data_IF_323187849543
#
_entry.id   IF_323187849543
#
_cell.length_a   1.000
_cell.length_b   1.000
_cell.length_c   1.000
_cell.angle_alpha   90.00
_cell.angle_beta   90.00
_cell.angle_gamma   90.00
#
_symmetry.space_group_name_H-M   'P 1'
#
loop_
_entity.id
_entity.type
_entity.pdbx_description
1 polymer ?
#
# COMPACT_ATOMS: atom_id res chain seq x y z
N UNK A 1 23.03 6.24 11.54
CA UNK A 1 22.83 4.51 10.48
C UNK A 1 21.82 5.19 9.26
N UNK A 2 21.12 5.76 9.80
CA UNK A 2 20.01 6.45 8.45
C UNK A 2 20.59 8.41 7.99
N UNK A 3 21.45 8.69 8.79
CA UNK A 3 22.20 9.89 7.71
C UNK A 3 22.58 9.81 6.65
N UNK A 4 22.18 10.77 5.67
CA UNK A 4 22.70 10.80 4.20
C UNK A 4 21.77 10.00 3.47
N UNK A 5 20.88 9.25 3.44
CA UNK A 5 20.16 8.50 2.85
C UNK A 5 18.78 8.95 2.12
N UNK A 6 18.77 9.20 0.40
CA UNK A 6 18.31 9.92 -0.04
C UNK A 6 16.54 9.19 0.13
N UNK A 7 17.09 7.80 0.30
CA UNK A 7 15.41 6.78 0.53
C UNK A 7 16.03 5.68 1.43
N UNK A 8 14.65 5.33 2.44
CA UNK A 8 15.18 4.13 2.86
C UNK A 8 13.51 3.26 3.22
N UNK A 9 13.90 2.11 2.94
CA UNK A 9 13.27 1.33 3.11
C UNK A 9 13.47 0.18 4.45
N UNK A 10 11.82 0.42 4.57
CA UNK A 10 11.83 -0.40 5.69
C UNK A 10 10.96 -1.63 5.87
N UNK A 11 11.34 -3.01 6.05
CA UNK A 11 10.71 -3.62 5.95
C UNK A 11 10.51 -4.60 7.25
N UNK A 12 9.12 -5.28 7.41
CA UNK A 12 9.09 -6.00 8.75
C UNK A 12 7.88 -6.92 8.70
N UNK A 13 7.93 -8.45 9.44
CA UNK A 13 7.01 -8.66 9.41
C UNK A 13 5.95 -8.33 10.73
N UNK A 14 4.93 -8.11 10.27
CA UNK A 14 4.05 -7.69 11.35
C UNK A 14 3.45 -8.43 12.17
N UNK A 15 2.82 -8.05 13.39
CA UNK A 15 2.13 -9.05 14.44
C UNK A 15 3.09 -9.70 15.42
N UNK A 16 4.19 -9.00 15.26
CA UNK A 16 5.39 -9.83 16.51
C UNK A 16 5.62 -8.53 17.15
N UNK A 17 6.32 -8.89 17.89
CA UNK A 17 7.13 -7.20 19.33
C UNK A 17 7.96 -6.06 18.45
N UNK A 18 8.92 -6.65 17.78
CA UNK A 18 9.77 -5.90 17.47
C UNK A 18 9.57 -5.02 16.52
N UNK A 19 9.04 -5.61 15.05
CA UNK A 19 8.99 -5.38 13.88
C UNK A 19 7.27 -4.14 13.89
N UNK A 20 6.71 -4.95 14.60
CA UNK A 20 5.14 -4.05 14.46
C UNK A 20 5.47 -2.88 15.71
N UNK A 21 6.64 -3.07 16.41
CA UNK A 21 6.37 -1.56 17.18
C UNK A 21 7.81 -0.59 17.02
N UNK A 22 9.00 -1.30 16.41
CA UNK A 22 9.90 -0.47 16.10
C UNK A 22 10.36 -0.20 14.59
N UNK A 23 9.30 -0.35 13.45
CA UNK A 23 8.94 0.19 11.97
C UNK A 23 8.52 1.48 12.24
N UNK A 24 7.52 2.04 12.58
CA UNK A 24 6.92 3.17 13.01
C UNK A 24 8.08 4.12 13.56
N UNK A 25 8.30 3.76 14.33
CA UNK A 25 9.67 4.70 15.21
C UNK A 25 10.66 4.68 14.16
N UNK A 26 11.38 3.76 13.63
CA UNK A 26 12.50 4.17 12.11
C UNK A 26 11.59 4.64 11.54
N UNK A 27 10.14 4.59 10.68
CA UNK A 27 9.99 5.60 9.59
C UNK A 27 9.83 6.83 10.19
N UNK A 28 9.01 7.23 11.52
CA UNK A 28 9.35 8.55 11.87
C UNK A 28 10.80 9.54 12.03
N UNK A 29 11.88 8.61 12.46
CA UNK A 29 13.06 8.76 12.17
C UNK A 29 13.68 9.88 10.87
N UNK A 30 13.14 8.53 10.03
CA UNK A 30 13.63 9.08 8.67
C UNK A 30 12.64 9.92 7.60
N UNK A 31 11.43 9.58 7.98
CA UNK A 31 10.78 11.25 7.70
C UNK A 31 11.82 12.95 8.50
N UNK A 32 12.10 12.99 9.58
CA UNK A 32 12.67 13.44 10.00
C UNK A 32 13.63 13.67 9.80
N UNK A 33 14.61 13.26 9.20
CA UNK A 33 15.54 13.13 8.04
C UNK A 33 15.55 13.57 6.96
N UNK A 34 14.23 14.07 6.49
CA UNK A 34 14.00 14.37 4.80
C UNK A 34 13.75 12.92 3.58
N UNK A 35 14.15 12.16 4.10
CA UNK A 35 14.79 10.92 3.22
C UNK A 35 12.88 10.40 3.01
N UNK A 36 13.10 9.74 1.14
CA UNK A 36 11.97 9.28 0.92
C UNK A 36 11.26 8.12 1.84
N UNK A 37 10.36 7.50 2.93
CA UNK A 37 10.58 6.57 3.36
C UNK A 37 8.97 5.36 2.80
N UNK A 38 10.10 4.34 2.27
CA UNK A 38 9.10 3.52 1.79
C UNK A 38 8.68 2.03 2.56
N UNK A 39 7.55 1.44 3.15
CA UNK A 39 8.15 0.66 3.97
C UNK A 39 6.95 -0.60 3.00
N UNK A 40 7.98 -1.85 3.66
CA UNK A 40 7.41 -2.96 2.72
C UNK A 40 7.05 -4.08 3.89
N UNK A 41 5.80 -4.64 3.97
CA UNK A 41 5.25 -5.03 5.38
C UNK A 41 4.58 -6.57 5.50
N UNK A 42 4.68 -7.64 6.11
CA UNK A 42 3.84 -8.35 5.59
C UNK A 42 3.06 -8.94 6.38
N UNK A 43 1.26 -9.06 6.07
CA UNK A 43 0.55 -9.35 7.67
C UNK A 43 0.71 -10.95 7.57
N UNK A 44 0.30 -11.45 8.85
CA UNK A 44 1.19 -13.11 9.52
C UNK A 44 -0.02 -13.89 8.90
N UNK A 45 0.41 -14.91 8.54
CA UNK A 45 -0.78 -16.09 8.26
C UNK A 45 -2.05 -15.87 9.39
N UNK A 46 -3.46 -16.40 8.65
CA UNK A 46 -4.29 -16.83 9.61
C UNK A 46 -4.17 -18.08 10.80
N UNK A 47 -3.67 -18.78 10.01
CA UNK A 47 -3.04 -19.57 11.19
C UNK A 47 -2.58 -19.26 12.38
N UNK A 48 -1.84 -18.13 12.13
CA UNK A 48 -0.65 -17.83 13.48
C UNK A 48 -1.45 -17.31 14.58
N UNK A 49 -3.35 -16.82 14.30
CA UNK A 49 -3.85 -16.91 15.55
C UNK A 49 -4.85 -14.93 15.19
N UNK A 50 -5.27 -15.08 15.30
CA UNK A 50 -6.72 -13.48 15.66
C UNK A 50 -5.84 -12.42 16.32
N UNK A 51 -4.87 -13.11 17.34
CA UNK A 51 -4.19 -12.11 18.20
C UNK A 51 -2.95 -11.57 17.42
N UNK A 52 -2.46 -12.04 16.97
CA UNK A 52 -1.06 -11.40 15.75
C UNK A 52 -1.72 -10.59 14.84
N UNK A 53 -2.56 -11.33 13.94
CA UNK A 53 -3.15 -10.18 12.69
C UNK A 53 -4.04 -9.04 13.74
N UNK A 54 -4.38 -9.20 14.99
CA UNK A 54 -4.54 -7.40 15.65
C UNK A 54 -3.41 -6.80 15.40
N UNK A 55 -2.47 -7.62 15.93
CA UNK A 55 -1.62 -6.24 16.17
C UNK A 55 -0.30 -6.48 15.16
N UNK A 56 -0.65 -7.02 13.71
CA UNK A 56 -0.40 -6.09 12.95
C UNK A 56 -0.97 -5.07 12.41
N UNK A 57 -2.54 -5.00 12.37
CA UNK A 57 -3.03 -4.43 11.79
C UNK A 57 -2.73 -2.83 12.58
N UNK A 58 -2.91 -2.88 13.71
CA UNK A 58 -2.61 -2.06 14.58
C UNK A 58 -1.48 -1.50 14.20
N UNK A 59 0.09 -2.09 14.40
CA UNK A 59 1.17 -1.42 13.76
C UNK A 59 1.36 -0.96 12.86
N UNK A 60 0.39 -1.34 11.70
CA UNK A 60 0.65 -1.24 10.41
C UNK A 60 -0.05 0.32 10.19
N UNK A 61 -1.03 0.58 10.94
CA UNK A 61 -1.94 2.15 10.73
C UNK A 61 -0.97 3.54 11.80
N UNK A 62 -0.14 2.66 12.16
CA UNK A 62 0.64 3.50 13.36
C UNK A 62 1.45 3.73 11.84
N UNK A 63 2.32 2.81 11.88
CA UNK A 63 3.24 2.71 10.38
C UNK A 63 3.28 3.71 9.48
N UNK A 64 1.68 3.78 8.93
CA UNK A 64 1.15 4.99 7.66
C UNK A 64 1.08 6.12 7.64
N UNK A 65 1.25 6.49 9.10
CA UNK A 65 1.23 7.77 9.34
C UNK A 65 2.52 8.32 9.41
N UNK A 66 3.93 7.84 8.65
CA UNK A 66 5.22 7.86 9.57
C UNK A 66 6.16 7.40 7.84
N UNK A 67 5.16 7.05 6.55
CA UNK A 67 5.71 6.49 5.82
C UNK A 67 4.89 7.20 4.41
N UNK A 68 5.88 7.49 3.28
CA UNK A 68 5.08 8.04 2.03
C UNK A 68 4.67 7.10 1.19
N UNK A 69 5.06 5.48 0.52
CA UNK A 69 4.59 4.96 0.76
C UNK A 69 4.73 3.69 1.52
N UNK A 70 3.42 2.89 1.40
CA UNK A 70 3.52 1.33 2.38
C UNK A 70 2.56 0.50 1.42
N UNK A 71 3.68 -0.57 1.20
CA UNK A 71 3.64 -1.72 0.31
C UNK A 71 3.16 -3.16 1.52
N UNK A 72 2.05 -3.43 1.51
CA UNK A 72 1.28 -4.35 2.37
C UNK A 72 0.61 -5.73 1.92
N UNK A 73 1.54 -7.08 2.10
CA UNK A 73 1.40 -7.96 1.78
C UNK A 73 0.64 -8.80 2.70
N UNK A 74 -0.09 -9.73 1.89
CA UNK A 74 -0.86 -10.56 2.89
C UNK A 74 -0.49 -11.98 2.80
N UNK A 75 0.36 -12.81 3.65
CA UNK A 75 1.00 -14.12 3.65
C UNK A 75 -0.21 -14.99 3.65
N UNK A 76 -1.22 -14.88 4.11
CA UNK A 76 -2.77 -15.62 3.55
C UNK A 76 -2.81 -15.98 1.86
N UNK A 77 -2.48 -14.90 1.17
CA UNK A 77 -2.46 -14.30 -0.47
C UNK A 77 -1.16 -15.12 -1.48
N UNK A 78 -0.04 -15.59 -0.11
CA UNK A 78 1.11 -16.14 -0.77
C UNK A 78 0.53 -17.71 -0.93
N UNK A 79 -0.64 -18.05 0.24
CA UNK A 79 -0.67 -19.65 -0.06
C UNK A 79 -1.58 -19.74 -1.13
N UNK A 80 -2.81 -18.91 -1.24
CA UNK A 80 -3.46 -19.54 -2.77
C UNK A 80 -2.85 -19.33 -4.15
N UNK A 81 -1.33 -18.93 -4.09
CA UNK A 81 -0.37 -19.25 -4.99
C UNK A 81 0.71 -20.60 -5.18
N UNK A 82 0.34 -21.51 -3.92
CA UNK A 82 1.24 -22.40 -3.43
C UNK A 82 0.37 -23.55 -3.67
N UNK A 83 1.27 -24.72 -4.02
CA UNK A 83 0.88 -26.16 -3.83
C UNK A 83 0.49 -26.42 -2.25
N UNK A 84 -0.70 -27.37 -2.11
CA UNK A 84 -1.11 -27.63 -0.77
C UNK A 84 0.33 -28.46 -0.08
N UNK A 85 1.18 -29.08 -0.82
CA UNK A 85 2.21 -30.18 -0.50
C UNK A 85 3.28 -29.06 0.06
N UNK A 86 3.47 -27.50 -0.38
CA UNK A 86 4.47 -26.50 0.32
C UNK A 86 4.51 -26.44 1.85
N UNK A 87 5.67 -26.76 2.36
CA UNK A 87 5.70 -26.37 3.41
C UNK A 87 6.15 -25.21 4.21
N UNK A 88 5.61 -25.67 5.62
CA UNK A 88 5.37 -24.26 6.59
C UNK A 88 6.82 -23.33 6.05
N UNK A 89 8.37 -23.78 6.35
CA UNK A 89 9.73 -22.85 5.96
C UNK A 89 9.28 -22.51 4.42
N UNK A 90 8.80 -23.31 3.47
CA UNK A 90 9.08 -22.95 2.05
C UNK A 90 7.74 -21.65 2.16
N UNK A 91 6.56 -21.98 2.85
CA UNK A 91 5.92 -20.62 2.43
C UNK A 91 6.60 -19.15 3.59
N UNK A 92 6.99 -19.26 4.23
CA UNK A 92 7.47 -18.01 4.63
C UNK A 92 9.02 -17.79 3.84
N UNK A 93 9.55 -18.43 3.38
CA UNK A 93 10.83 -18.17 2.36
C UNK A 93 10.27 -17.25 1.43
N UNK A 94 8.86 -17.79 0.70
CA UNK A 94 8.19 -17.13 -0.81
C UNK A 94 7.64 -15.44 0.28
N UNK A 95 7.20 -15.59 1.34
CA UNK A 95 6.95 -14.39 1.87
C UNK A 95 8.29 -13.18 1.74
N UNK A 96 9.40 -13.72 1.90
CA UNK A 96 10.66 -12.85 2.30
C UNK A 96 11.09 -12.68 0.77
N UNK A 97 10.74 -13.49 -0.32
CA UNK A 97 11.45 -13.53 -1.62
C UNK A 97 10.13 -11.95 -2.08
N UNK A 98 9.47 -12.11 -1.74
CA UNK A 98 8.34 -11.24 -1.66
C UNK A 98 8.80 -9.78 -1.48
N UNK A 99 9.11 -9.74 -0.44
CA UNK A 99 9.86 -8.68 0.44
C UNK A 99 10.66 -8.06 -0.44
N UNK A 100 11.91 -9.04 -0.78
CA UNK A 100 13.09 -8.73 -1.35
C UNK A 100 12.71 -8.03 -2.84
N UNK A 101 11.82 -8.72 -3.87
CA UNK A 101 11.25 -7.90 -4.67
C UNK A 101 10.21 -6.75 -5.10
N UNK A 102 9.99 -6.36 -3.61
CA UNK A 102 9.45 -4.94 -3.56
C UNK A 102 10.43 -4.15 -3.81
N UNK A 103 11.44 -4.35 -2.07
CA UNK A 103 12.80 -3.69 -2.41
C UNK A 103 13.15 -3.26 -3.54
N UNK A 104 13.89 -4.69 -4.15
CA UNK A 104 14.38 -4.70 -5.57
C UNK A 104 13.93 -4.00 -6.82
N UNK A 105 12.61 -3.67 -6.52
CA UNK A 105 12.06 -3.10 -7.96
C UNK A 105 12.05 -2.06 -7.97
N UNK A 106 11.89 -1.20 -6.58
CA UNK A 106 11.99 -0.08 -6.72
C UNK A 106 13.36 0.50 -6.81
N UNK A 107 14.13 -0.53 -5.75
CA UNK A 107 15.26 0.10 -5.75
C UNK A 107 16.26 -0.16 -7.58
N UNK A 108 16.17 -1.51 -7.92
CA UNK A 108 16.47 -1.23 -9.72
C UNK A 108 16.49 -0.14 -10.64
N UNK A 109 15.13 0.18 -10.53
CA UNK A 109 14.67 1.62 -11.44
C UNK A 109 15.44 2.50 -11.31
N UNK A 110 16.26 2.94 -10.22
CA UNK A 110 17.16 4.03 -9.54
C UNK A 110 18.41 3.55 -10.40
N UNK A 111 18.75 2.70 -9.52
CA UNK A 111 20.29 2.39 -9.13
C UNK A 111 21.45 1.21 -10.07
N UNK A 112 20.08 0.52 -10.96
CA UNK A 112 20.99 -0.12 -11.87
C UNK A 112 20.81 0.53 -13.46
N UNK A 113 21.64 0.80 -14.26
CA UNK A 113 21.65 1.50 -15.09
C UNK A 113 21.09 0.73 -16.43
N UNK A 114 19.58 1.01 -16.67
CA UNK A 114 18.91 -0.01 -17.26
C UNK A 114 19.12 0.84 -18.95
N UNK A 115 18.68 0.59 -19.65
CA UNK A 115 18.44 1.18 -21.42
C UNK A 115 17.48 2.22 -21.14
N UNK A 116 16.30 2.11 -20.42
CA UNK A 116 15.85 3.48 -19.96
C UNK A 116 16.03 4.02 -18.69
N UNK A 117 16.60 4.55 -17.90
CA UNK A 117 16.62 4.95 -16.25
C UNK A 117 15.84 6.24 -16.16
N UNK A 118 15.32 6.20 -14.98
CA UNK A 118 14.16 6.76 -14.59
C UNK A 118 15.52 7.52 -13.00
N UNK A 119 14.43 8.49 -12.99
CA UNK A 119 15.53 9.12 -12.36
C UNK A 119 14.89 9.27 -10.83
N UNK A 120 15.85 9.66 -9.70
CA UNK A 120 15.33 9.55 -8.04
C UNK A 120 14.28 10.99 -8.13
N UNK A 121 14.17 11.94 -8.51
CA UNK A 121 12.73 12.70 -8.95
C UNK A 121 11.49 12.57 -8.94
N UNK A 122 11.54 11.33 -10.00
CA UNK A 122 10.55 10.64 -10.84
C UNK A 122 9.74 9.94 -9.66
N UNK A 123 10.53 9.10 -9.10
CA UNK A 123 10.00 8.17 -8.65
C UNK A 123 9.70 8.61 -6.95
N UNK A 124 10.40 9.86 -6.87
CA UNK A 124 10.03 10.25 -5.18
C UNK A 124 8.73 11.53 -5.29
N UNK A 125 8.58 11.71 -6.70
CA UNK A 125 6.69 12.61 -7.02
C UNK A 125 5.83 11.39 -7.63
N UNK A 126 5.65 10.54 -7.59
CA UNK A 126 5.15 8.99 -7.52
C UNK A 126 4.76 9.02 -5.55
N UNK A 127 5.97 8.17 -5.13
CA UNK A 127 5.96 7.51 -3.51
C UNK A 127 5.72 8.52 -2.57
N UNK A 128 6.36 9.86 -2.56
CA UNK A 128 5.77 11.09 -1.51
C UNK A 128 4.44 11.25 -1.51
N UNK A 129 4.14 10.46 -0.20
CA UNK A 129 2.67 11.15 0.47
C UNK A 129 1.93 9.66 -0.17
N UNK A 130 2.21 8.77 -1.11
CA UNK A 130 1.37 7.63 -2.28
C UNK A 130 0.50 6.83 -1.37
N UNK A 131 0.98 6.83 0.25
CA UNK A 131 -0.23 6.54 1.27
C UNK A 131 -0.06 4.49 1.41
N UNK A 132 -1.15 4.09 0.91
CA UNK A 132 -0.80 2.74 0.65
C UNK A 132 -0.95 2.68 -0.63
N UNK A 133 0.29 1.73 -1.48
CA UNK A 133 0.34 1.62 -2.36
C UNK A 133 0.12 -0.57 -2.75
N UNK A 134 -0.13 -0.80 -3.80
CA UNK A 134 -0.48 -1.92 -4.94
C UNK A 134 0.85 -2.86 -5.59
N UNK A 135 0.90 -3.31 -5.14
CA UNK A 135 2.44 -4.56 -5.58
C UNK A 135 1.74 -5.59 -6.84
N UNK A 136 2.09 -5.88 -7.96
CA UNK A 136 1.90 -6.92 -8.35
C UNK A 136 3.64 -7.09 -9.27
N UNK A 137 3.92 -8.53 -9.02
CA UNK A 137 5.00 -9.26 -9.55
C UNK A 137 4.31 -9.92 -11.13
N UNK A 138 4.78 -10.63 -11.93
CA UNK A 138 4.39 -11.11 -13.04
C UNK A 138 5.75 -11.61 -13.63
N UNK A 139 5.94 -12.75 -14.16
CA UNK A 139 7.08 -13.15 -14.73
C UNK A 139 6.21 -14.60 -15.97
N UNK A 140 6.85 -14.12 -17.30
CA UNK A 140 6.58 -15.24 -18.33
C UNK A 140 7.57 -15.40 -19.09
N UNK A 141 7.73 -16.47 -20.15
CA UNK A 141 8.38 -17.17 -20.62
C UNK A 141 8.61 -17.81 -21.93
N UNK A 142 8.94 -17.79 -23.26
CA UNK A 142 8.58 -18.57 -24.30
C UNK A 142 8.00 -17.21 -25.15
N UNK A 143 7.05 -18.25 -26.11
CA UNK A 143 6.36 -17.03 -27.61
C UNK A 143 6.06 -15.60 -26.72
N UNK A 144 4.76 -16.29 -25.94
CA UNK A 144 4.10 -15.37 -24.81
C UNK A 144 4.81 -14.21 -24.19
N UNK A 145 5.75 -14.52 -23.63
CA UNK A 145 6.63 -13.43 -22.20
C UNK A 145 5.61 -12.33 -22.16
N UNK A 146 5.52 -11.53 -23.35
CA UNK A 146 5.01 -10.15 -22.78
C UNK A 146 3.88 -10.10 -22.19
N UNK A 147 3.05 -10.94 -22.57
CA UNK A 147 1.07 -11.19 -22.66
C UNK A 147 1.36 -11.90 -21.04
N UNK A 148 2.38 -13.14 -20.40
CA UNK A 148 2.18 -13.86 -19.42
C UNK A 148 2.57 -13.52 -18.54
N UNK A 149 3.50 -12.61 -18.68
CA UNK A 149 4.29 -11.20 -17.47
C UNK A 149 3.51 -10.26 -17.54
N UNK A 150 2.28 -9.36 -18.01
CA UNK A 150 1.65 -8.65 -17.95
C UNK A 150 0.74 -9.06 -17.28
N UNK A 151 0.03 -10.05 -17.77
CA UNK A 151 -1.73 -10.83 -17.26
C UNK A 151 -1.23 -10.92 -15.80
N UNK A 152 0.09 -11.58 -15.14
CA UNK A 152 0.66 -12.45 -14.08
C UNK A 152 0.41 -11.04 -12.97
N UNK A 153 1.30 -10.09 -13.70
CA UNK A 153 1.43 -8.37 -13.05
C UNK A 153 0.54 -8.18 -12.21
N UNK A 154 -0.75 -8.22 -13.07
CA UNK A 154 -2.13 -7.64 -13.43
C UNK A 154 -3.29 -8.43 -12.56
N UNK A 155 -2.74 -9.56 -12.39
CA UNK A 155 -3.44 -10.50 -11.54
C UNK A 155 -2.80 -11.31 -10.38
N UNK A 156 -1.80 -10.47 -10.06
CA UNK A 156 -0.65 -10.98 -9.07
C UNK A 156 -1.37 -11.26 -7.46
N UNK A 157 -1.19 -12.17 -7.05
CA UNK A 157 -1.49 -12.49 -5.59
C UNK A 157 -1.58 -11.72 -4.49
N UNK A 158 -0.14 -10.77 -4.81
CA UNK A 158 0.43 -9.74 -3.92
C UNK A 158 -0.75 -8.14 -4.06
N UNK A 159 -1.63 -8.37 -5.01
CA UNK A 159 -2.29 -7.28 -5.08
C UNK A 159 -3.76 -8.01 -4.07
N UNK A 160 -3.56 -6.91 -2.81
CA UNK A 160 -5.09 -7.10 -1.80
C UNK A 160 -6.08 -6.34 -2.67
N UNK A 161 -5.98 -5.65 -3.49
CA UNK A 161 -6.94 -4.83 -4.32
C UNK A 161 -7.06 -5.10 -5.86
N UNK A 162 -7.77 -4.92 -6.86
CA UNK A 162 -7.57 -4.51 -7.92
C UNK A 162 -6.57 -3.06 -8.58
N UNK A 163 -6.77 -3.18 -8.97
CA UNK A 163 -5.33 -2.02 -9.78
C UNK A 163 -6.22 -0.85 -10.54
N UNK A 164 -7.36 -1.41 -10.88
CA UNK A 164 -8.58 -0.60 -11.51
C UNK A 164 -8.64 0.99 -10.52
N UNK A 165 -8.78 2.03 -11.18
CA UNK A 165 -8.72 3.54 -10.56
C UNK A 165 -6.74 4.28 -10.33
N UNK A 166 -5.87 3.34 -10.02
CA UNK A 166 -5.00 3.72 -9.79
C UNK A 166 -4.49 4.71 -11.04
N UNK A 167 -4.29 6.27 -10.47
CA UNK A 167 -3.65 7.11 -10.95
C UNK A 167 -2.23 7.47 -11.71
N UNK A 168 -1.33 6.70 -10.66
CA UNK A 168 0.00 6.63 -10.95
C UNK A 168 0.58 5.65 -11.11
N UNK A 169 1.32 4.99 -11.44
CA UNK A 169 2.18 3.53 -12.18
C UNK A 169 3.54 3.41 -12.22
N UNK A 170 4.37 3.04 -11.27
CA UNK A 170 6.24 2.91 -11.32
C UNK A 170 5.79 1.12 -12.26
N UNK A 171 6.85 1.24 -13.03
CA UNK A 171 6.91 0.18 -13.55
C UNK A 171 7.98 -0.61 -14.22
N UNK A 172 8.83 -1.74 -13.63
CA UNK A 172 10.17 -2.10 -13.88
C UNK A 172 9.85 -3.28 -14.74
N UNK A 173 10.70 -3.39 -16.04
CA UNK A 173 10.30 -4.34 -16.72
C UNK A 173 11.48 -5.10 -16.95
N UNK A 174 12.20 -6.78 -16.32
CA UNK A 174 13.80 -6.68 -16.27
C UNK A 174 13.58 -8.07 -17.40
N UNK A 175 14.42 -8.38 -17.56
CA UNK A 175 14.73 -8.94 -18.81
C UNK A 175 16.48 -9.09 -19.40
N UNK A 176 16.32 -10.46 -19.89
CA UNK A 176 17.72 -10.67 -20.74
C UNK A 176 18.08 -9.84 -21.89
N UNK A 177 18.80 -10.87 -22.65
CA UNK A 177 20.00 -9.88 -24.24
C UNK A 177 18.35 -9.08 -25.01
N UNK A 178 17.28 -10.73 -24.82
CA UNK A 178 16.67 -10.52 -26.00
C UNK A 178 15.15 -9.44 -25.57
N UNK A 179 15.03 -9.06 -24.63
CA UNK A 179 14.32 -8.16 -24.33
C UNK A 179 14.45 -7.36 -25.39
N UNK A 180 12.92 -6.92 -25.96
CA UNK A 180 13.11 -5.95 -26.87
C UNK A 180 12.72 -4.65 -26.67
N UNK A 181 12.84 -3.38 -27.05
CA UNK A 181 11.86 -1.83 -26.62
C UNK A 181 10.20 -2.62 -26.96
N UNK A 182 9.84 -3.09 -27.52
CA UNK A 182 8.40 -3.51 -28.32
C UNK A 182 7.87 -4.30 -27.01
N UNK A 183 8.56 -5.23 -26.58
CA UNK A 183 8.09 -6.10 -25.51
C UNK A 183 7.62 -5.00 -24.77
N UNK A 184 8.98 -4.10 -23.90
CA UNK A 184 8.73 -3.80 -22.84
C UNK A 184 7.47 -2.49 -22.81
N UNK A 185 7.35 -2.11 -24.18
CA UNK A 185 5.96 -1.34 -24.55
C UNK A 185 5.26 -1.86 -25.10
N UNK A 186 4.80 -2.99 -25.29
CA UNK A 186 3.68 -3.80 -25.11
C UNK A 186 2.95 -4.26 -23.09
N UNK A 187 4.07 -4.42 -22.78
CA UNK A 187 3.92 -4.40 -21.37
C UNK A 187 3.31 -3.43 -20.14
N UNK A 188 3.98 -2.65 -20.70
CA UNK A 188 3.56 -0.93 -20.44
C UNK A 188 2.08 -0.90 -20.43
N UNK A 189 1.88 -0.95 -21.68
CA UNK A 189 0.29 -0.14 -22.77
C UNK A 189 -0.52 -1.69 -21.69
N UNK A 190 0.12 -2.61 -22.05
CA UNK A 190 -1.37 -3.38 -21.02
C UNK A 190 -1.91 -3.31 -19.41
N UNK A 191 -0.31 -3.36 -18.90
CA UNK A 191 -1.11 -2.77 -17.61
C UNK A 191 -1.16 -1.43 -17.29
N UNK A 192 -1.02 -0.43 -18.12
CA UNK A 192 -2.07 1.19 -18.09
C UNK A 192 -3.68 0.82 -18.42
N UNK A 193 -3.87 -0.03 -20.12
CA UNK A 193 -5.20 -0.52 -19.77
C UNK A 193 -5.83 -1.08 -18.83
N UNK A 194 -5.19 -2.17 -18.13
CA UNK A 194 -5.67 -2.43 -16.62
C UNK A 194 -6.05 -1.74 -15.52
N UNK A 195 -5.99 -0.72 -15.61
CA UNK A 195 -5.86 0.21 -14.27
C UNK A 195 -7.33 0.88 -15.17
N UNK A 196 -8.24 0.82 -16.13
CA UNK A 196 -9.22 1.35 -16.70
C UNK A 196 -9.07 3.21 -16.57
N UNK A 197 -8.02 3.47 -16.90
CA UNK A 197 -7.75 4.80 -16.75
C UNK A 197 -6.91 5.29 -18.09
N UNK A 198 -7.14 6.29 -19.08
CA UNK A 198 -6.35 6.53 -19.89
C UNK A 198 -5.18 7.95 -19.47
N UNK A 199 -5.81 8.52 -18.34
CA UNK A 199 -5.06 9.31 -17.63
C UNK A 199 -3.98 8.92 -16.99
N UNK A 200 -3.63 7.96 -16.51
CA UNK A 200 -2.71 6.81 -15.44
C UNK A 200 -1.55 7.73 -16.28
N UNK A 201 -0.38 8.51 -15.08
CA UNK A 201 0.89 8.89 -15.62
C UNK A 201 1.59 7.52 -14.99
N UNK A 202 2.43 6.88 -16.24
CA UNK A 202 3.01 5.62 -16.13
C UNK A 202 4.72 6.40 -16.39
N UNK A 203 5.85 5.56 -14.56
CA UNK A 203 7.06 5.70 -14.75
C UNK A 203 7.64 4.34 -15.45
N UNK A 204 8.14 4.22 -16.21
CA UNK A 204 8.70 3.17 -16.49
C UNK A 204 9.80 2.54 -16.72
N UNK A 205 10.92 1.96 -16.11
CA UNK A 205 12.32 1.17 -16.69
C UNK A 205 12.36 0.34 -16.68
N UNK A 206 13.40 -0.07 -17.56
CA UNK A 206 13.64 -1.42 -18.11
C UNK A 206 14.96 -1.63 -17.39
N UNK A 207 15.26 -2.90 -16.81
CA UNK A 207 16.66 -3.27 -15.83
C UNK A 207 17.10 -4.62 -16.91
N UNK A 208 18.78 -4.61 -17.29
CA UNK A 208 19.15 -6.45 -17.40
C UNK A 208 19.73 -6.57 -16.56
N UNK A 209 19.61 -7.54 -17.16
CA UNK A 209 19.88 -9.04 -16.01
C UNK A 209 20.37 -10.25 -16.61
N UNK A 210 21.36 -10.15 -16.98
CA UNK A 210 22.75 -11.55 -17.77
C UNK A 210 21.69 -12.76 -17.26
N UNK A 211 21.53 -13.56 -15.66
CA UNK A 211 21.14 -14.51 -15.13
C UNK A 211 19.99 -14.81 -15.80
N UNK A 212 19.27 -13.76 -16.13
CA UNK A 212 17.23 -13.85 -15.69
C UNK A 212 17.39 -15.17 -17.07
N UNK A 213 18.05 -15.54 -18.00
CA UNK A 213 17.76 -16.31 -19.22
C UNK A 213 16.23 -16.15 -20.33
N UNK A 214 15.92 -16.54 -20.53
CA UNK A 214 14.75 -16.50 -21.28
C UNK A 214 13.30 -16.11 -20.93
N UNK A 215 13.42 -15.34 -19.61
CA UNK A 215 12.82 -14.44 -18.27
C UNK A 215 12.09 -13.62 -18.91
N UNK A 216 11.06 -12.65 -18.83
CA UNK A 216 10.83 -11.55 -18.54
C UNK A 216 10.07 -11.19 -17.32
N UNK A 217 10.55 -10.49 -16.50
CA UNK A 217 9.63 -10.03 -15.29
C UNK A 217 9.26 -8.95 -15.37
N UNK A 218 8.35 -9.01 -14.55
CA UNK A 218 7.58 -7.20 -14.47
C UNK A 218 7.18 -7.25 -12.82
N UNK A 219 7.62 -5.82 -12.57
CA UNK A 219 7.25 -5.65 -11.29
C UNK A 219 6.79 -4.28 -11.31
N UNK A 220 5.77 -3.58 -10.30
CA UNK A 220 4.43 -2.77 -10.91
C UNK A 220 4.06 -2.30 -9.57
N UNK A 221 4.50 -1.11 -8.99
CA UNK A 221 3.81 -0.37 -8.15
C UNK A 221 3.04 0.39 -8.56
N UNK A 222 1.56 0.41 -7.68
CA UNK A 222 0.31 1.68 -8.04
C UNK A 222 -0.59 2.21 -6.96
N UNK A 223 -0.38 3.29 -7.18
CA UNK A 223 -0.97 4.26 -6.51
C UNK A 223 -1.83 5.30 -6.92
N UNK A 224 -2.20 5.95 -6.17
CA UNK A 224 -3.11 7.25 -6.72
C UNK A 224 -4.62 6.97 -6.44
N UNK A 225 -5.22 5.49 -5.71
CA UNK A 225 -6.21 5.20 -5.40
C UNK A 225 -7.20 6.03 -4.87
N UNK A 226 -7.06 7.07 -3.95
CA UNK A 226 -7.76 7.82 -2.85
C UNK A 226 -8.02 9.11 -3.90
N UNK A 227 -8.09 9.44 -5.01
CA UNK A 227 -8.14 10.73 -5.85
C UNK A 227 -9.50 10.49 -5.72
N UNK A 228 -10.67 9.39 -6.14
CA UNK A 228 -12.21 9.19 -6.69
C UNK A 228 -12.61 9.78 -5.23
N UNK A 229 -12.46 10.20 -4.17
CA UNK A 229 -13.35 10.18 -2.73
C UNK A 229 -12.88 11.55 -2.63
N UNK A 230 -12.39 12.64 -3.11
CA UNK A 230 -12.60 14.07 -3.27
C UNK A 230 -13.75 14.69 -3.78
N UNK A 231 -14.49 14.12 -4.28
CA UNK A 231 -16.28 14.93 -4.90
C UNK A 231 -16.64 15.78 -3.43
N UNK A 232 -15.88 16.64 -3.19
CA UNK A 232 -16.46 18.21 -2.24
C UNK A 232 -18.00 18.26 -3.22
N UNK A 233 -18.98 17.33 -2.56
CA UNK A 233 -20.14 18.24 -2.91
C UNK A 233 -20.08 19.29 -2.18
N UNK A 234 -20.16 20.35 -2.93
CA UNK A 234 -20.49 21.67 -2.52
C UNK A 234 -21.56 21.85 -1.20
N UNK A 235 -21.09 21.71 0.09
CA UNK A 235 -22.40 21.85 0.48
C UNK A 235 -23.18 23.37 0.77
N UNK A 236 -24.41 22.86 -0.45
CA UNK A 236 -25.14 23.89 -0.39
C UNK A 236 -25.54 24.40 1.03
N UNK A 237 -25.04 25.51 1.25
CA UNK A 237 -25.24 26.15 2.77
C UNK A 237 -26.60 26.28 2.62
N UNK A 238 -27.62 25.61 3.14
CA UNK A 238 -29.13 25.72 3.17
C UNK A 238 -29.13 27.04 4.39
N UNK A 239 -29.56 27.90 4.41
CA UNK A 239 -29.63 29.38 4.42
C UNK A 239 -30.62 28.63 5.71
N UNK A 240 -29.92 28.44 6.86
CA UNK A 240 -30.96 28.23 8.01
C UNK A 240 -32.04 29.82 8.18
N UNK A 241 -33.05 29.48 8.10
CA UNK A 241 -33.74 30.90 8.71
C UNK A 241 -34.21 31.25 10.23
N UNK A 242 -33.94 32.63 10.40
CA UNK A 242 -32.96 33.23 11.65
C UNK A 242 -34.37 32.62 12.55
N UNK A 243 -33.76 32.07 13.92
CA UNK A 243 -34.64 31.48 14.73
C UNK A 243 -35.79 32.42 15.82
N UNK A 244 -36.78 33.12 15.12
CA UNK A 244 -37.79 33.49 15.58
C UNK A 244 -38.69 32.69 15.88
N UNK A 245 -39.09 31.63 17.45
CA UNK A 245 -40.25 31.31 17.65
C UNK A 245 -40.02 30.21 19.09
N UNK A 246 -38.73 29.69 19.14
CA UNK A 246 -38.39 28.68 20.48
C UNK A 246 -38.56 28.85 21.60
N UNK A 247 -38.70 30.02 22.52
CA UNK A 247 -38.93 30.22 23.64
C UNK A 247 -40.35 29.89 24.66
N UNK A 248 -40.98 29.28 24.22
CA UNK A 248 -42.05 28.66 24.54
C UNK A 248 -42.83 27.63 24.48
N UNK A 249 -41.61 26.48 25.26
CA UNK A 249 -42.06 24.92 25.74
C UNK A 249 -40.40 24.50 26.24
N UNK A 250 -39.92 25.13 27.27
CA UNK A 250 -39.59 24.26 28.04
C UNK A 250 -40.23 24.34 29.49
N UNK A 251 -41.25 23.54 29.97
CA UNK A 251 -41.60 22.88 30.94
C UNK A 251 -41.87 21.42 31.22
N UNK A 252 -40.84 21.33 31.84
CA UNK A 252 -40.90 19.84 32.74
C UNK A 252 -39.56 19.85 33.38
N UNK A 253 -39.17 20.24 34.34
CA UNK A 253 -37.62 19.44 34.86
C UNK A 253 -38.06 18.01 34.78
N UNK A 254 -37.45 17.12 34.40
CA UNK A 254 -36.99 15.92 34.67
C UNK A 254 -36.17 15.33 36.12
N UNK A 255 -36.90 15.15 37.26
CA UNK A 255 -36.09 14.91 38.41
C UNK A 255 -35.76 13.18 38.12
N UNK A 256 -34.11 13.24 37.59
CA UNK A 256 -33.87 11.99 37.64
C UNK A 256 -32.86 11.75 38.92
N UNK A 257 -33.22 9.85 39.13
CA UNK A 257 -33.10 9.56 40.22
C UNK A 257 -30.95 9.09 39.79
N UNK A 258 -30.22 9.57 40.84
CA UNK A 258 -28.92 9.30 40.47
C UNK A 258 -28.73 8.11 40.46
N UNK A 259 -29.48 6.92 41.67
CA UNK A 259 -28.98 5.70 41.82
C UNK A 259 -29.61 4.61 40.98
N UNK A 260 -30.51 4.85 40.05
CA UNK A 260 -30.81 4.45 38.46
C UNK A 260 -30.25 3.71 37.78
N UNK A 261 -29.51 2.12 37.70
CA UNK A 261 -28.62 1.65 37.24
C UNK A 261 -28.64 0.93 35.74
N UNK A 262 -30.28 1.19 35.34
CA UNK A 262 -30.20 1.07 34.38
C UNK A 262 -30.40 1.96 33.08
N UNK A 263 -29.71 3.56 33.66
CA UNK A 263 -29.97 4.47 32.29
C UNK A 263 -28.25 4.64 32.28
N UNK A 264 -27.71 4.58 31.06
CA UNK A 264 -25.92 5.04 30.76
C UNK A 264 -25.73 6.19 31.40
N UNK A 265 -24.26 5.86 31.83
CA UNK A 265 -23.71 6.84 33.03
C UNK A 265 -23.83 8.18 32.94
N UNK A 266 -23.39 8.66 31.37
CA UNK A 266 -23.43 10.22 30.69
C UNK A 266 -24.57 10.83 30.92
N UNK A 267 -25.75 10.15 31.00
CA UNK A 267 -26.96 10.29 31.10
C UNK A 267 -27.43 10.99 32.91
N UNK A 268 -26.64 10.16 33.37
CA UNK A 268 -27.05 10.54 34.74
C UNK A 268 -25.86 11.60 35.79
N UNK A 269 -25.00 12.67 34.44
CA UNK A 269 -24.13 13.63 34.88
C UNK A 269 -25.07 15.23 34.73
N UNK A 270 -25.34 15.38 36.17
CA UNK A 270 -25.42 17.16 35.95
C UNK A 270 -24.49 17.49 36.73
N UNK A 271 -23.65 18.57 35.49
CA UNK A 271 -22.73 19.56 35.96
C UNK A 271 -22.97 20.77 36.52
N UNK A 272 -23.98 20.70 36.79
CA UNK A 272 -24.93 21.95 37.54
C UNK A 272 -25.03 20.90 38.97
N UNK A 273 -24.76 20.38 39.62
CA UNK A 273 -25.25 20.12 40.80
C UNK A 273 -23.70 20.14 41.64
N UNK A 274 -23.28 21.45 41.72
CA UNK A 274 -22.44 21.41 42.95
C UNK A 274 -21.95 23.09 42.67
#
# INVERSE_FOLDING_TARGET
ALEGADMIFITAGMGGGTGTGSASVVARISQELGALTVAVVTKPFSFEGPRRMQQALEGIRKLQQHVDALIIVSNDRLLTAVDHKTSVKEAFFIADQVLHHGVKGISDIINVAGLINVDFADVRSILTGAGQVIMGIGAGRGENLVQEASERAVNSALLETTIEGATKLLVNVVGGEALTLHDAQEIVKRIREATGRDDANVLFGVTYQENIGDEVRVIMVATGFNEARTIVSPVQTLAVPAAQGLRARMGKRLDFNPDDTEIPAFLRYNPDAD
#
